data_IF_936317339190
#
_entry.id   IF_936317339190
#
_cell.length_a   1.000
_cell.length_b   1.000
_cell.length_c   1.000
_cell.angle_alpha   90.00
_cell.angle_beta   90.00
_cell.angle_gamma   90.00
#
_symmetry.space_group_name_H-M   'P 1'
#
loop_
_entity.id
_entity.type
_entity.pdbx_description
1 polymer ?
#
# COMPACT_ATOMS: atom_id res chain seq x y z
N UNK A 1 41.83 -11.75 -62.28
CA UNK A 1 41.18 -13.11 -61.52
C UNK A 1 41.81 -13.09 -59.94
N UNK A 2 43.26 -13.13 -59.42
CA UNK A 2 44.20 -13.55 -58.90
C UNK A 2 44.24 -12.19 -57.73
N UNK A 3 44.19 -11.04 -58.05
CA UNK A 3 44.42 -9.67 -57.60
C UNK A 3 42.53 -9.18 -57.08
N UNK A 4 41.71 -10.14 -57.15
CA UNK A 4 40.38 -9.53 -56.99
C UNK A 4 39.81 -10.82 -55.99
N UNK A 5 40.89 -12.33 -55.89
CA UNK A 5 40.42 -13.26 -55.04
C UNK A 5 41.02 -13.06 -53.72
N UNK A 6 42.27 -12.44 -53.58
CA UNK A 6 43.25 -11.43 -52.61
C UNK A 6 42.35 -10.81 -52.24
N UNK A 7 42.00 -9.61 -52.56
CA UNK A 7 41.09 -8.45 -52.17
C UNK A 7 39.42 -9.15 -50.88
N UNK A 8 39.02 -10.21 -51.96
CA UNK A 8 37.64 -10.30 -51.09
C UNK A 8 37.91 -11.08 -50.34
N UNK A 9 38.99 -11.93 -49.95
CA UNK A 9 39.42 -13.07 -48.15
C UNK A 9 40.05 -11.76 -47.79
N UNK A 10 40.87 -10.71 -48.11
CA UNK A 10 40.58 -9.37 -47.28
C UNK A 10 39.56 -8.72 -46.57
N UNK A 11 39.02 -8.70 -47.53
CA UNK A 11 37.20 -7.82 -46.88
C UNK A 11 36.92 -8.98 -46.48
N UNK A 12 36.74 -10.57 -46.49
CA UNK A 12 36.08 -11.33 -45.23
C UNK A 12 36.49 -11.62 -44.09
N UNK A 13 37.95 -10.93 -44.24
CA UNK A 13 38.24 -11.10 -42.51
C UNK A 13 38.16 -10.19 -42.15
N UNK A 14 38.28 -8.93 -42.32
CA UNK A 14 37.77 -7.83 -41.89
C UNK A 14 36.39 -7.89 -41.55
N UNK A 15 35.16 -8.25 -42.32
CA UNK A 15 34.06 -8.38 -41.90
C UNK A 15 33.41 -9.68 -40.59
N UNK A 16 35.05 -10.40 -40.55
CA UNK A 16 34.79 -11.74 -39.19
C UNK A 16 35.38 -11.23 -38.06
N UNK A 17 36.56 -9.90 -38.23
CA UNK A 17 36.86 -9.68 -36.98
C UNK A 17 35.53 -8.55 -36.41
N UNK A 18 34.80 -7.62 -37.48
CA UNK A 18 33.68 -7.07 -37.21
C UNK A 18 32.68 -7.82 -36.46
N UNK A 19 32.15 -8.99 -37.27
CA UNK A 19 31.07 -9.54 -35.99
C UNK A 19 31.35 -10.72 -34.81
N UNK A 20 33.17 -10.93 -35.18
CA UNK A 20 33.37 -11.29 -33.79
C UNK A 20 33.58 -10.18 -32.68
N UNK A 21 33.68 -9.26 -32.68
CA UNK A 21 33.87 -7.71 -31.72
C UNK A 21 31.89 -7.65 -31.71
N UNK A 22 31.01 -7.84 -32.91
CA UNK A 22 29.93 -7.71 -32.42
C UNK A 22 29.27 -8.65 -31.17
N UNK A 23 29.84 -9.90 -31.51
CA UNK A 23 29.71 -11.14 -30.42
C UNK A 23 30.39 -10.61 -29.32
N UNK A 24 31.16 -10.60 -28.79
CA UNK A 24 31.65 -9.91 -27.63
C UNK A 24 31.12 -8.67 -27.05
N UNK A 25 30.43 -8.26 -27.60
CA UNK A 25 29.67 -6.59 -27.52
C UNK A 25 28.17 -7.61 -26.74
N UNK A 26 28.21 -8.20 -27.57
CA UNK A 26 26.53 -8.92 -27.58
C UNK A 26 26.57 -10.21 -26.16
N UNK A 27 27.89 -10.95 -26.00
CA UNK A 27 27.71 -11.66 -24.99
C UNK A 27 27.59 -10.88 -23.23
N UNK A 28 28.58 -9.73 -23.75
CA UNK A 28 28.83 -8.81 -22.28
C UNK A 28 27.13 -8.05 -21.92
N UNK A 29 26.41 -7.84 -22.78
CA UNK A 29 25.45 -7.27 -22.82
C UNK A 29 24.06 -8.24 -22.20
N UNK A 30 24.26 -9.47 -22.74
CA UNK A 30 23.22 -10.09 -22.51
C UNK A 30 24.15 -10.81 -20.69
N UNK A 31 24.76 -11.01 -20.53
CA UNK A 31 25.39 -11.42 -19.03
C UNK A 31 25.14 -10.15 -18.49
N UNK A 32 24.64 -8.86 -18.32
CA UNK A 32 24.23 -7.58 -18.03
C UNK A 32 22.46 -7.90 -17.64
N UNK A 33 21.94 -8.02 -18.88
CA UNK A 33 20.49 -8.15 -18.32
C UNK A 33 19.90 -9.71 -17.68
N UNK A 34 21.41 -10.69 -17.33
CA UNK A 34 20.88 -11.31 -16.33
C UNK A 34 20.82 -11.27 -15.40
N UNK A 35 22.42 -10.68 -14.61
CA UNK A 35 22.45 -9.68 -13.71
C UNK A 35 21.52 -9.06 -13.54
N UNK A 36 21.04 -8.16 -13.95
CA UNK A 36 19.56 -7.33 -13.76
C UNK A 36 18.39 -7.94 -13.58
N UNK A 37 18.32 -9.42 -14.05
CA UNK A 37 17.57 -9.94 -13.62
C UNK A 37 16.98 -10.50 -12.32
N UNK A 38 18.22 -11.06 -11.87
CA UNK A 38 18.50 -11.44 -10.70
C UNK A 38 18.66 -10.42 -9.62
N UNK A 39 19.49 -9.22 -9.65
CA UNK A 39 18.78 -8.21 -8.52
C UNK A 39 17.59 -7.76 -8.81
N UNK A 40 16.20 -7.11 -10.09
CA UNK A 40 15.29 -7.16 -10.06
C UNK A 40 14.70 -8.21 -9.13
N UNK A 41 14.93 -9.23 -8.89
CA UNK A 41 14.26 -11.06 -8.48
C UNK A 41 14.67 -10.18 -6.49
N UNK A 42 15.64 -9.94 -6.62
CA UNK A 42 16.13 -9.39 -5.30
C UNK A 42 15.05 -8.63 -4.60
N UNK A 43 15.33 -7.47 -5.55
CA UNK A 43 14.49 -6.21 -4.91
C UNK A 43 12.75 -6.20 -5.04
N UNK A 44 12.40 -7.37 -5.96
CA UNK A 44 11.06 -7.87 -6.29
C UNK A 44 10.49 -8.61 -4.51
N UNK A 45 11.64 -9.38 -4.12
CA UNK A 45 11.44 -10.47 -2.80
C UNK A 45 11.41 -9.21 -1.76
N UNK A 46 12.24 -8.25 -1.38
CA UNK A 46 11.91 -7.01 -0.74
C UNK A 46 10.60 -6.36 -1.01
N UNK A 47 10.06 -6.03 -1.43
CA UNK A 47 8.96 -5.42 -1.89
C UNK A 47 7.78 -6.17 -1.71
N UNK A 48 7.84 -7.87 -1.50
CA UNK A 48 7.06 -8.52 -1.46
C UNK A 48 6.87 -8.66 -0.08
N UNK A 49 7.66 -8.53 0.50
CA UNK A 49 7.84 -9.04 2.13
C UNK A 49 7.53 -7.66 2.91
N UNK A 50 7.98 -6.55 2.55
CA UNK A 50 7.41 -5.17 2.78
C UNK A 50 5.94 -4.92 2.56
N UNK A 51 5.12 -5.63 1.69
CA UNK A 51 3.93 -5.59 1.48
C UNK A 51 2.89 -6.56 2.37
N UNK A 52 3.51 -7.53 2.88
CA UNK A 52 3.04 -8.65 3.29
C UNK A 52 2.48 -8.33 4.51
N UNK A 53 4.02 -7.09 5.31
CA UNK A 53 4.12 -6.45 6.52
C UNK A 53 2.99 -5.58 6.25
N UNK A 54 3.25 -4.84 5.77
CA UNK A 54 2.44 -3.39 5.62
C UNK A 54 0.42 -3.93 5.44
N UNK A 55 0.69 -5.12 5.09
CA UNK A 55 -0.84 -5.88 5.01
C UNK A 55 -1.55 -6.53 6.00
N UNK A 56 -0.35 -6.94 6.95
CA UNK A 56 -0.62 -7.33 8.69
C UNK A 56 -0.90 -6.13 9.34
N UNK A 57 -0.03 -5.44 9.41
CA UNK A 57 -0.43 -4.27 10.11
C UNK A 57 -1.60 -3.03 9.75
N UNK A 58 -2.03 -3.65 8.23
CA UNK A 58 -3.61 -3.36 8.24
C UNK A 58 -4.81 -3.80 8.66
N UNK A 59 -4.14 -5.12 8.88
CA UNK A 59 -4.95 -5.70 9.98
C UNK A 59 -5.54 -5.68 11.09
N UNK A 60 -4.10 -5.56 11.63
CA UNK A 60 -4.07 -4.99 13.09
C UNK A 60 -4.81 -4.12 13.05
N UNK A 61 -4.99 -3.26 12.19
CA UNK A 61 -5.54 -1.97 12.36
C UNK A 61 -7.24 -2.06 12.40
N UNK A 62 -7.23 -2.73 11.36
CA UNK A 62 -9.11 -3.62 11.07
C UNK A 62 -8.94 -3.49 12.23
N UNK A 63 -8.83 -4.51 12.84
CA UNK A 63 -8.99 -5.27 14.65
C UNK A 63 -9.07 -4.35 15.68
N UNK A 64 -8.13 -2.92 15.35
CA UNK A 64 -8.60 -1.89 16.59
C UNK A 64 -9.42 -0.94 15.97
N UNK A 65 -10.27 -1.02 14.94
CA UNK A 65 -10.92 -0.25 14.57
C UNK A 65 -12.32 -0.74 15.10
N UNK A 66 -12.43 -2.25 15.38
CA UNK A 66 -13.62 -3.07 15.43
C UNK A 66 -13.72 -3.13 16.97
N UNK A 67 -12.36 -2.85 17.81
CA UNK A 67 -12.72 -2.93 18.68
C UNK A 67 -13.18 -1.08 19.22
N UNK A 68 -12.84 -0.20 18.66
CA UNK A 68 -13.22 0.86 19.17
C UNK A 68 -14.53 1.16 18.53
N UNK A 69 -15.25 0.63 17.82
CA UNK A 69 -16.64 0.56 17.50
C UNK A 69 -17.51 0.06 18.45
N UNK A 70 -17.02 -1.02 19.03
CA UNK A 70 -17.88 -1.68 20.03
C UNK A 70 -17.37 -0.65 21.36
N UNK A 71 -16.47 -0.23 22.09
CA UNK A 71 -16.48 0.74 22.94
C UNK A 71 -16.97 2.09 22.82
N UNK A 72 -17.30 2.27 21.71
CA UNK A 72 -18.18 3.77 21.34
C UNK A 72 -19.93 3.40 21.49
N UNK A 73 -19.94 2.17 21.02
CA UNK A 73 -21.18 1.69 21.53
C UNK A 73 -21.87 1.31 22.66
N UNK A 74 -20.86 0.88 23.87
CA UNK A 74 -20.92 1.10 25.11
C UNK A 74 -21.02 1.54 25.49
N UNK A 75 -20.06 3.14 25.50
CA UNK A 75 -19.92 3.95 25.74
C UNK A 75 -21.52 4.96 25.39
N UNK A 76 -21.98 4.60 24.55
CA UNK A 76 -23.53 5.32 23.81
C UNK A 76 -24.63 4.86 24.81
N UNK A 77 -24.62 3.73 25.03
CA UNK A 77 -25.92 2.93 25.94
C UNK A 77 -25.53 3.58 27.48
N UNK A 78 -24.38 3.83 28.18
CA UNK A 78 -24.13 3.80 29.05
C UNK A 78 -24.73 5.87 29.66
N UNK A 79 -24.32 6.40 28.55
CA UNK A 79 -24.73 7.68 28.53
C UNK A 79 -26.23 7.75 28.17
N UNK A 80 -26.92 7.24 27.78
CA UNK A 80 -28.39 6.79 27.31
C UNK A 80 -29.00 6.32 28.75
N UNK A 81 -28.35 5.57 29.75
CA UNK A 81 -28.38 5.08 30.85
C UNK A 81 -28.68 5.93 31.79
N UNK A 82 -27.97 7.02 31.87
CA UNK A 82 -27.36 8.46 32.58
C UNK A 82 -28.86 9.53 31.71
N UNK A 83 -28.77 9.46 30.69
CA UNK A 83 -30.00 10.05 30.19
C UNK A 83 -31.53 9.68 30.94
N UNK A 84 -31.72 8.93 31.32
CA UNK A 84 -32.63 7.87 31.53
C UNK A 84 -32.93 8.37 33.01
N UNK A 85 -32.16 8.06 33.83
CA UNK A 85 -31.89 8.42 35.00
C UNK A 85 -32.01 9.64 35.63
N UNK A 86 -31.30 10.71 34.63
CA UNK A 86 -31.80 12.59 34.37
C UNK A 86 -33.27 12.11 34.68
N UNK A 87 -33.85 11.42 33.77
CA UNK A 87 -35.53 12.52 33.65
C UNK A 87 -36.32 11.25 34.89
N UNK A 88 -35.55 10.48 35.25
CA UNK A 88 -36.44 9.99 36.64
C UNK A 88 -36.09 10.73 37.71
N UNK A 89 -34.95 11.39 38.04
CA UNK A 89 -34.75 12.48 39.28
C UNK A 89 -35.54 13.55 38.75
N UNK A 90 -35.95 14.19 37.62
CA UNK A 90 -36.90 15.17 36.72
C UNK A 90 -38.27 14.83 37.28
N UNK A 91 -38.83 13.45 37.83
CA UNK A 91 -40.11 13.15 38.12
C UNK A 91 -40.06 13.29 39.68
N UNK A 92 -38.88 13.10 40.42
CA UNK A 92 -38.71 12.96 41.61
C UNK A 92 -39.23 14.24 42.31
N UNK A 93 -38.52 15.25 41.90
CA UNK A 93 -37.97 16.78 41.98
C UNK A 93 -39.09 17.43 41.92
N UNK A 94 -40.73 16.86 40.72
CA UNK A 94 -41.65 17.59 40.09
C UNK A 94 -42.65 17.20 41.64
N UNK A 95 -42.40 15.53 41.69
CA UNK A 95 -43.07 15.61 43.00
C UNK A 95 -42.89 16.27 44.53
N UNK A 96 -41.43 16.01 44.83
CA UNK A 96 -41.02 17.04 45.87
C UNK A 96 -41.35 18.35 45.94
N UNK A 97 -41.36 19.57 44.58
CA UNK A 97 -42.13 20.53 44.29
C UNK A 97 -43.46 20.32 44.97
N UNK A 98 -44.04 19.84 44.49
CA UNK A 98 -45.59 19.38 44.70
C UNK A 98 -45.95 19.27 46.62
N UNK A 99 -44.73 18.81 46.68
CA UNK A 99 -45.19 18.51 48.63
C UNK A 99 -44.67 20.09 49.09
N UNK A 100 -43.87 20.37 48.62
CA UNK A 100 -43.33 21.45 49.08
C UNK A 100 -44.02 22.88 49.30
N UNK A 101 -44.71 22.99 47.95
CA UNK A 101 -45.90 23.71 48.45
C UNK A 101 -47.07 23.53 48.43
N UNK A 102 -47.43 22.04 48.51
CA UNK A 102 -48.67 22.05 49.43
C UNK A 102 -48.34 22.31 51.32
N UNK A 103 -47.02 21.86 51.29
CA UNK A 103 -46.62 21.95 52.72
C UNK A 103 -46.53 23.31 53.11
N UNK A 104 -46.14 24.22 52.24
CA UNK A 104 -46.62 25.99 52.45
C UNK A 104 -47.88 26.22 52.70
N UNK A 105 -48.70 25.47 52.12
CA UNK A 105 -50.39 25.48 52.06
C UNK A 105 -50.86 25.37 53.30
N UNK A 106 -50.43 24.63 53.87
CA UNK A 106 -50.81 23.67 54.91
C UNK A 106 -50.38 24.43 56.08
N UNK A 107 -48.65 24.52 56.18
CA UNK A 107 -48.56 25.71 57.23
C UNK A 107 -49.03 27.11 56.98
N UNK A 108 -49.18 27.82 55.97
CA UNK A 108 -50.01 29.08 56.01
C UNK A 108 -51.74 29.29 56.41
N UNK A 109 -52.19 28.03 56.15
CA UNK A 109 -53.35 27.97 57.17
C UNK A 109 -53.21 27.61 58.60
N UNK A 110 -52.37 26.97 59.00
CA UNK A 110 -51.87 26.62 60.30
C UNK A 110 -51.71 27.81 61.36
N UNK A 111 -50.95 28.96 59.99
CA UNK A 111 -50.65 30.06 60.61
C UNK A 111 -52.00 30.97 61.27
N UNK A 112 -52.46 31.07 60.32
CA UNK A 112 -54.24 31.74 59.81
C UNK A 112 -55.02 31.02 61.48
N UNK A 113 -54.90 29.83 61.13
CA UNK A 113 -55.92 29.44 62.36
C UNK A 113 -55.42 29.65 63.93
N UNK A 114 -53.83 29.63 63.78
CA UNK A 114 -52.91 29.70 65.10
C UNK A 114 -53.57 31.43 65.61
N UNK A 115 -53.29 32.30 64.48
CA UNK A 115 -53.60 33.58 64.86
C UNK A 115 -54.87 34.03 64.87
N UNK A 116 -56.10 33.62 65.15
CA UNK A 116 -57.62 33.07 64.81
C UNK A 116 -57.70 32.78 66.91
N UNK A 117 -56.98 31.56 67.39
CA UNK A 117 -56.89 31.23 68.58
C UNK A 117 -56.18 32.23 69.38
N UNK A 118 -55.73 33.69 68.74
CA UNK A 118 -54.81 34.40 70.08
C UNK A 118 -53.64 34.43 70.62
N UNK A 119 -54.05 34.44 72.13
CA UNK A 119 -52.67 34.43 72.77
C UNK A 119 -52.27 32.75 73.05
N UNK A 120 -53.68 31.71 72.68
CA UNK A 120 -53.48 30.42 72.84
C UNK A 120 -52.77 29.65 71.82
N UNK A 121 -52.66 30.46 70.30
CA UNK A 121 -52.13 29.98 69.03
C UNK A 121 -50.59 30.48 69.26
N UNK A 122 -50.08 30.92 69.99
CA UNK A 122 -48.89 31.80 69.98
C UNK A 122 -47.36 30.95 69.87
N UNK A 123 -47.90 29.54 70.04
CA UNK A 123 -46.60 28.56 70.01
C UNK A 123 -47.12 27.86 68.95
N UNK A 124 -48.15 28.16 68.71
CA UNK A 124 -48.60 27.41 66.93
C UNK A 124 -48.08 28.05 65.98
N UNK A 125 -48.15 29.54 65.83
CA UNK A 125 -47.47 30.36 65.03
C UNK A 125 -46.50 30.12 64.66
N UNK A 126 -45.66 30.20 66.00
CA UNK A 126 -44.44 30.33 65.39
C UNK A 126 -43.94 28.82 64.55
N UNK A 127 -44.58 27.70 65.04
CA UNK A 127 -44.24 26.62 64.48
C UNK A 127 -44.67 26.42 63.31
N UNK A 128 -45.91 27.21 62.76
CA UNK A 128 -46.24 27.24 61.73
C UNK A 128 -45.63 28.08 60.22
N UNK A 129 -44.79 29.66 61.05
CA UNK A 129 -43.99 30.07 59.90
C UNK A 129 -42.62 29.17 59.76
N UNK A 130 -42.06 28.83 60.67
CA UNK A 130 -40.60 27.88 61.01
C UNK A 130 -41.40 26.75 59.74
N UNK A 131 -42.17 25.71 59.93
CA UNK A 131 -42.92 24.80 58.90
C UNK A 131 -42.55 25.69 57.10
N UNK A 132 -43.55 27.25 57.03
CA UNK A 132 -43.74 27.89 55.75
C UNK A 132 -41.97 27.82 55.30
N UNK A 133 -41.00 28.61 56.24
CA UNK A 133 -40.12 28.76 55.90
C UNK A 133 -38.93 27.36 55.14
N UNK A 134 -38.95 26.39 55.83
CA UNK A 134 -38.79 25.37 55.80
C UNK A 134 -39.41 24.45 54.30
N UNK A 135 -40.42 25.08 54.24
CA UNK A 135 -40.94 24.50 52.66
C UNK A 135 -40.65 25.43 51.75
N UNK A 136 -40.47 26.38 51.53
CA UNK A 136 -39.96 27.85 50.54
C UNK A 136 -38.18 26.95 50.23
N UNK A 137 -37.35 26.32 51.61
CA UNK A 137 -36.10 26.49 51.55
C UNK A 137 -36.09 25.09 50.57
N UNK A 138 -37.02 24.36 50.45
CA UNK A 138 -36.92 23.10 50.05
C UNK A 138 -37.65 23.45 48.89
N UNK A 139 -38.39 24.31 48.42
CA UNK A 139 -38.91 24.16 46.59
C UNK A 139 -37.69 25.46 46.31
N UNK A 140 -36.56 26.35 46.48
CA UNK A 140 -35.93 26.09 46.14
C UNK A 140 -34.48 26.01 45.86
N UNK A 141 -34.02 24.96 47.00
CA UNK A 141 -33.45 23.42 47.00
C UNK A 141 -33.51 22.66 45.75
N UNK A 142 -35.35 22.12 45.45
CA UNK A 142 -35.93 21.29 44.59
C UNK A 142 -35.30 22.09 42.74
N UNK A 143 -35.58 23.36 42.99
CA UNK A 143 -35.29 24.20 41.23
C UNK A 143 -33.93 24.10 41.63
N UNK A 144 -33.08 24.71 42.11
CA UNK A 144 -31.63 24.30 42.14
C UNK A 144 -31.23 22.84 41.71
N UNK A 145 -31.39 21.71 42.06
CA UNK A 145 -31.26 20.97 41.46
C UNK A 145 -32.00 20.05 40.58
N UNK A 146 -33.17 20.77 39.83
CA UNK A 146 -33.71 20.87 38.47
C UNK A 146 -33.25 21.43 37.49
N UNK A 147 -32.69 22.72 37.90
CA UNK A 147 -31.22 23.25 36.53
C UNK A 147 -30.10 22.31 36.53
N UNK A 148 -29.48 21.62 37.50
CA UNK A 148 -28.05 20.49 37.37
C UNK A 148 -28.82 19.65 36.81
N UNK A 149 -29.88 18.95 36.85
CA UNK A 149 -30.71 17.61 36.05
C UNK A 149 -30.55 18.34 34.50
N UNK A 150 -31.10 19.48 34.11
CA UNK A 150 -31.44 19.51 32.75
C UNK A 150 -29.90 19.83 32.64
N UNK A 151 -28.83 20.79 32.69
CA UNK A 151 -27.50 20.31 32.59
C UNK A 151 -27.17 19.34 31.72
N UNK A 152 -26.87 18.00 32.95
CA UNK A 152 -26.89 16.56 32.81
C UNK A 152 -27.57 16.28 31.67
N UNK A 153 -28.92 15.99 31.35
CA UNK A 153 -29.67 16.00 30.07
C UNK A 153 -29.48 16.35 28.73
N UNK A 154 -29.15 17.93 28.90
CA UNK A 154 -28.49 18.59 27.63
C UNK A 154 -26.99 17.92 27.49
N UNK A 155 -26.28 17.93 28.46
CA UNK A 155 -24.77 17.34 28.32
C UNK A 155 -24.61 15.99 27.67
N UNK A 156 -25.84 15.17 28.48
CA UNK A 156 -25.72 13.69 27.70
C UNK A 156 -26.13 13.67 26.30
N UNK A 157 -27.06 14.26 26.24
CA UNK A 157 -27.84 14.42 24.17
C UNK A 157 -26.36 15.08 23.66
N UNK A 158 -25.44 15.72 23.63
CA UNK A 158 -24.71 16.39 23.19
C UNK A 158 -23.48 14.99 23.27
N UNK A 159 -23.50 14.62 23.90
CA UNK A 159 -22.51 13.13 24.14
C UNK A 159 -22.94 12.14 23.30
N UNK A 160 -24.37 11.69 23.21
CA UNK A 160 -24.85 10.46 22.20
C UNK A 160 -24.47 11.01 20.98
N UNK A 161 -24.58 12.43 20.59
CA UNK A 161 -24.36 13.08 19.34
C UNK A 161 -23.06 12.75 18.69
N UNK A 162 -22.40 13.41 19.40
CA UNK A 162 -20.79 13.08 19.26
C UNK A 162 -20.36 11.47 19.13
N UNK A 163 -21.04 10.85 20.04
CA UNK A 163 -20.91 9.20 19.81
C UNK A 163 -21.53 8.55 18.65
N UNK A 164 -22.02 9.00 17.75
CA UNK A 164 -22.71 9.06 16.87
C UNK A 164 -21.95 9.00 15.60
N UNK A 165 -21.39 10.63 15.93
CA UNK A 165 -20.62 10.78 14.60
C UNK A 165 -19.46 10.38 14.76
N UNK A 166 -18.77 9.79 15.47
CA UNK A 166 -17.53 9.05 16.11
C UNK A 166 -17.78 7.61 15.70
N UNK A 167 -18.88 6.97 15.20
CA UNK A 167 -19.11 5.52 15.19
C UNK A 167 -19.19 5.66 13.25
N UNK A 168 -20.07 7.13 13.29
CA UNK A 168 -19.51 7.22 11.46
C UNK A 168 -18.52 7.43 10.63
N UNK A 169 -17.76 8.02 11.21
CA UNK A 169 -16.03 8.00 11.33
C UNK A 169 -15.53 7.00 11.46
N UNK A 170 -15.63 6.02 12.45
CA UNK A 170 -15.08 4.89 12.47
C UNK A 170 -14.97 3.72 11.15
N UNK A 171 -16.53 3.54 10.78
CA UNK A 171 -17.01 2.72 9.90
C UNK A 171 -16.35 3.47 8.38
N UNK A 172 -16.35 4.84 8.22
CA UNK A 172 -15.49 5.10 7.19
C UNK A 172 -13.67 4.85 7.08
N UNK A 173 -13.44 4.99 8.15
CA UNK A 173 -11.93 4.58 8.58
C UNK A 173 -11.58 3.12 8.25
N UNK A 174 -13.10 2.13 8.69
CA UNK A 174 -12.63 0.86 8.67
C UNK A 174 -12.63 0.54 7.25
N UNK A 175 -13.79 1.45 6.13
CA UNK A 175 -13.77 1.26 4.93
C UNK A 175 -12.51 1.21 4.07
N UNK A 176 -11.65 2.31 4.74
CA UNK A 176 -10.50 2.76 3.82
C UNK A 176 -9.55 2.18 4.40
N UNK A 177 -9.47 1.55 5.48
CA UNK A 177 -8.35 -0.02 6.10
C UNK A 177 -8.93 -1.14 5.35
N UNK A 178 -9.53 -1.18 5.23
CA UNK A 178 -9.76 -2.46 3.93
C UNK A 178 -9.49 -2.37 2.72
N UNK A 179 -9.56 -1.00 1.93
CA UNK A 179 -9.54 -1.09 0.73
C UNK A 179 -8.02 -0.79 0.44
N UNK A 180 -7.01 -0.28 1.49
CA UNK A 180 -5.94 -0.55 1.38
C UNK A 180 -4.68 -1.84 1.93
N UNK A 181 -5.98 -2.75 2.22
CA UNK A 181 -5.51 -4.47 2.43
C UNK A 181 -5.59 -5.27 1.08
N UNK A 182 -6.71 -4.64 0.48
CA UNK A 182 -6.74 -5.01 -1.02
C UNK A 182 -5.77 -4.68 -1.72
N UNK A 183 -5.28 -3.22 -1.75
CA UNK A 183 -4.46 -2.48 -2.52
C UNK A 183 -3.00 -3.15 -2.48
N UNK A 184 -2.45 -3.90 -1.27
CA UNK A 184 -1.30 -4.24 -0.72
C UNK A 184 -1.70 -5.97 -1.35
N UNK A 185 -2.74 -6.52 -0.88
CA UNK A 185 -2.58 -7.54 -1.53
C UNK A 185 -2.34 -7.78 -3.12
N UNK A 186 -2.99 -6.83 -4.01
CA UNK A 186 -2.89 -6.71 -5.51
C UNK A 186 -1.33 -6.68 -5.68
N UNK A 187 -0.66 -5.74 -5.15
CA UNK A 187 0.89 -5.60 -4.93
C UNK A 187 1.53 -6.62 -4.89
N UNK A 188 1.30 -7.50 -3.74
CA UNK A 188 2.09 -8.83 -3.34
C UNK A 188 1.70 -9.80 -5.09
N UNK A 189 0.57 -9.62 -5.66
CA UNK A 189 0.57 -10.51 -6.56
C UNK A 189 0.94 -10.24 -7.74
N UNK A 190 1.61 -8.54 -8.30
CA UNK A 190 2.14 -7.97 -9.11
C UNK A 190 3.73 -8.35 -8.88
N UNK A 191 3.97 -8.10 -7.33
CA UNK A 191 5.44 -8.37 -7.26
C UNK A 191 6.03 -9.86 -7.51
N UNK A 192 4.78 -11.07 -7.25
CA UNK A 192 5.30 -12.47 -7.38
C UNK A 192 5.28 -12.96 -9.48
N UNK A 193 4.35 -12.18 -10.19
CA UNK A 193 4.36 -11.76 -11.98
C UNK A 193 5.83 -11.25 -12.10
N UNK A 194 6.25 -10.46 -11.11
CA UNK A 194 7.52 -9.88 -11.52
C UNK A 194 8.82 -10.58 -11.63
N UNK A 195 8.71 -11.30 -10.39
CA UNK A 195 9.57 -12.48 -10.05
C UNK A 195 9.79 -13.30 -11.04
N UNK A 196 8.42 -13.88 -11.27
CA UNK A 196 8.43 -15.25 -12.46
C UNK A 196 9.03 -14.73 -13.77
N UNK A 197 8.49 -13.34 -14.19
CA UNK A 197 9.39 -12.64 -15.17
C UNK A 197 10.86 -13.25 -15.54
N UNK A 198 11.31 -12.25 -14.45
CA UNK A 198 12.85 -12.40 -14.37
C UNK A 198 13.14 -13.48 -14.22
N UNK A 199 12.51 -14.96 -14.24
CA UNK A 199 13.12 -16.38 -13.87
C UNK A 199 13.24 -16.25 -15.25
N UNK A 200 12.29 -16.09 -16.08
CA UNK A 200 12.32 -16.38 -17.64
C UNK A 200 13.27 -15.45 -18.32
N UNK A 201 13.92 -14.18 -18.17
CA UNK A 201 14.37 -13.31 -18.28
C UNK A 201 15.69 -13.95 -18.48
N UNK A 202 16.52 -14.49 -16.98
CA UNK A 202 17.80 -14.83 -16.36
C UNK A 202 17.88 -16.07 -17.46
N UNK A 203 17.09 -16.89 -17.48
CA UNK A 203 17.09 -18.71 -18.35
C UNK A 203 17.61 -18.18 -20.01
N UNK A 204 16.46 -17.16 -19.97
CA UNK A 204 16.70 -16.58 -21.46
C UNK A 204 18.03 -15.97 -22.11
N UNK A 205 18.52 -15.30 -21.22
CA UNK A 205 19.75 -15.05 -21.31
C UNK A 205 20.66 -15.42 -21.20
N UNK A 206 20.97 -16.74 -20.35
CA UNK A 206 21.90 -17.85 -20.23
C UNK A 206 21.70 -18.67 -21.54
N UNK A 207 20.67 -18.73 -22.08
CA UNK A 207 20.57 -19.71 -23.59
C UNK A 207 21.10 -18.74 -24.48
N UNK A 208 20.52 -17.32 -24.45
CA UNK A 208 21.68 -16.18 -25.39
C UNK A 208 22.91 -16.34 -25.45
N UNK A 209 23.48 -16.39 -24.13
CA UNK A 209 24.69 -16.46 -24.05
C UNK A 209 25.36 -17.85 -24.42
N UNK A 210 25.14 -18.72 -24.58
CA UNK A 210 25.14 -20.04 -25.25
C UNK A 210 25.24 -20.09 -26.37
N UNK A 211 24.13 -19.22 -27.07
CA UNK A 211 24.39 -18.98 -28.50
C UNK A 211 25.10 -18.20 -28.76
N UNK A 212 25.73 -17.06 -28.49
CA UNK A 212 26.74 -16.29 -28.67
C UNK A 212 28.04 -16.92 -28.63
N UNK A 213 28.18 -17.79 -27.60
CA UNK A 213 29.87 -18.68 -27.64
C UNK A 213 29.60 -19.60 -28.25
N UNK A 214 28.42 -19.95 -28.97
CA UNK A 214 28.39 -20.87 -30.29
C UNK A 214 28.65 -20.27 -31.90
N UNK A 215 28.28 -18.61 -31.82
CA UNK A 215 28.65 -18.05 -32.85
C UNK A 215 29.96 -17.48 -32.96
N UNK A 216 30.62 -17.22 -31.74
CA UNK A 216 32.07 -16.93 -31.79
C UNK A 216 33.27 -18.25 -32.26
N UNK A 217 32.53 -19.13 -32.21
CA UNK A 217 33.23 -20.66 -32.32
C UNK A 217 33.29 -20.78 -34.01
N UNK A 218 31.93 -20.58 -34.03
CA UNK A 218 31.72 -20.43 -35.72
C UNK A 218 32.72 -19.55 -36.18
N UNK A 219 32.81 -17.96 -35.94
CA UNK A 219 33.43 -17.11 -36.37
C UNK A 219 35.22 -17.85 -36.52
N UNK A 220 35.56 -18.24 -35.77
CA UNK A 220 36.69 -18.78 -35.33
C UNK A 220 37.04 -19.79 -36.56
N UNK A 221 36.50 -20.35 -36.36
CA UNK A 221 36.48 -21.98 -37.60
C UNK A 221 35.91 -21.17 -39.51
N UNK A 222 35.42 -20.06 -39.39
CA UNK A 222 35.00 -19.63 -40.51
C UNK A 222 36.54 -18.21 -41.41
N UNK A 223 37.19 -17.99 -40.24
CA UNK A 223 38.60 -17.09 -40.23
C UNK A 223 39.39 -18.00 -40.27
N UNK A 224 39.81 -19.60 -39.60
CA UNK A 224 40.83 -20.74 -40.36
C UNK A 224 40.52 -21.30 -41.57
N UNK A 225 39.11 -21.10 -42.07
CA UNK A 225 38.41 -21.60 -43.63
C UNK A 225 39.23 -20.55 -44.44
N UNK A 226 39.07 -19.49 -44.18
CA UNK A 226 38.80 -18.13 -45.24
C UNK A 226 41.18 -18.10 -45.27
N UNK A 227 41.45 -18.11 -43.79
CA UNK A 227 42.77 -18.42 -44.07
C UNK A 227 43.29 -19.43 -44.76
N UNK A 228 43.04 -20.84 -45.02
CA UNK A 228 43.11 -22.08 -45.81
C UNK A 228 42.39 -21.82 -47.41
N UNK A 229 41.42 -20.88 -47.43
CA UNK A 229 41.12 -20.82 -48.89
C UNK A 229 41.93 -19.69 -49.38
N UNK A 230 42.54 -18.40 -49.32
CA UNK A 230 43.56 -17.89 -49.14
C UNK A 230 45.33 -18.42 -49.66
N UNK A 231 45.91 -19.31 -48.76
CA UNK A 231 46.72 -20.19 -49.36
C UNK A 231 46.38 -21.27 -50.68
N UNK A 232 45.19 -21.50 -50.76
CA UNK A 232 44.60 -22.28 -51.80
C UNK A 232 44.72 -21.14 -52.89
N UNK A 233 44.38 -20.26 -52.87
CA UNK A 233 44.36 -19.19 -53.89
C UNK A 233 45.87 -18.61 -54.16
N UNK A 234 46.32 -18.55 -53.63
CA UNK A 234 47.83 -18.78 -53.80
C UNK A 234 48.41 -19.30 -54.70
N UNK A 235 48.13 -20.50 -54.24
CA UNK A 235 48.45 -21.83 -54.68
C UNK A 235 48.32 -21.77 -55.95
N UNK A 236 47.08 -21.14 -56.51
CA UNK A 236 46.63 -21.57 -57.53
C UNK A 236 46.69 -20.61 -58.65
N UNK A 237 47.35 -19.35 -57.95
CA UNK A 237 47.53 -17.97 -58.53
C UNK A 237 49.23 -18.48 -59.13
N UNK A 238 49.84 -19.19 -58.40
CA UNK A 238 51.34 -19.46 -58.60
C UNK A 238 51.41 -20.41 -59.82
N UNK A 239 50.61 -21.40 -59.63
CA UNK A 239 50.06 -22.68 -60.81
C UNK A 239 49.80 -21.93 -61.89
N UNK A 240 48.75 -21.13 -62.24
CA UNK A 240 48.69 -20.44 -63.10
C UNK A 240 49.29 -19.59 -64.28
N UNK A 241 50.80 -18.87 -63.55
CA UNK A 241 51.41 -18.26 -63.97
C UNK A 241 52.69 -19.38 -64.58
N UNK A 242 53.01 -20.19 -63.77
CA UNK A 242 53.84 -21.36 -64.33
C UNK A 242 53.17 -22.37 -65.70
N UNK A 243 51.81 -22.79 -65.87
CA UNK A 243 51.20 -22.88 -66.97
C UNK A 243 51.53 -21.55 -67.84
N UNK A 244 51.27 -20.06 -67.39
CA UNK A 244 51.36 -19.17 -68.80
C UNK A 244 52.83 -19.47 -69.04
N UNK A 245 53.73 -19.49 -68.07
CA UNK A 245 54.84 -19.41 -68.55
C UNK A 245 55.51 -20.66 -69.54
N UNK A 246 54.78 -22.06 -69.19
CA UNK A 246 55.37 -23.34 -70.04
C UNK A 246 54.61 -22.73 -71.10
N UNK A 247 53.37 -22.36 -71.57
CA UNK A 247 52.34 -22.29 -72.50
C UNK A 247 53.08 -21.13 -73.60
N UNK A 248 53.97 -19.69 -73.12
CA UNK A 248 54.96 -19.31 -73.84
C UNK A 248 56.21 -20.08 -74.70
N UNK A 249 57.01 -20.63 -73.54
CA UNK A 249 57.83 -21.16 -74.15
C UNK A 249 57.42 -22.50 -74.78
N UNK A 250 55.94 -23.18 -75.39
CA UNK A 250 55.47 -23.93 -76.08
C UNK A 250 54.96 -23.57 -77.10
N UNK A 251 54.79 -22.27 -77.22
CA UNK A 251 53.95 -21.27 -78.17
C UNK A 251 55.91 -21.07 -79.45
N UNK A 252 57.01 -20.50 -78.29
CA UNK A 252 57.89 -19.71 -78.69
C UNK A 252 58.82 -21.46 -79.46
N UNK A 253 58.50 -22.55 -79.17
CA UNK A 253 59.20 -23.75 -79.40
C UNK A 253 58.58 -24.09 -80.76
N UNK A 254 57.29 -24.18 -81.21
CA UNK A 254 56.65 -24.59 -82.30
C UNK A 254 56.55 -23.78 -83.39
N UNK A 255 56.97 -21.84 -83.00
CA UNK A 255 56.84 -21.29 -84.05
C UNK A 255 58.36 -21.21 -84.74
N UNK A 256 59.56 -22.31 -84.11
CA UNK A 256 61.09 -22.39 -84.52
C UNK A 256 60.86 -23.21 -85.96
N UNK A 257 60.00 -24.10 -85.77
CA UNK A 257 59.89 -25.65 -86.72
C UNK A 257 58.72 -24.72 -87.75
N UNK A 258 57.82 -23.48 -87.91
CA UNK A 258 57.06 -23.04 -88.81
C UNK A 258 58.02 -22.40 -90.03
N UNK A 259 58.48 -23.39 -91.00
CA UNK A 259 59.27 -22.37 -91.68
C UNK A 259 58.86 -22.42 -93.15
#
# INVERSE_FOLDING_TARGET
>A
MTEEASRGLQQQNNEIDQAATAVNEMTAAVEEVARNAVSTSEASGQSNQAAREGRDRVMDTVGAIQTMTQDVQNTAVMIEGLATQGRDIGKVLDVIRAIAEQTNLLALNAAIEAARAGEAGRGFAVVADEVRALAHRTAQSTQEIEKMVAGIQNGTGEAVQSMQQSNQRTQATLEMARAAGVALEQITQSISLINERNLVIASASEEQAQVSREVDRNLVNIRDLATQSAAGANQTSAASHELSRLAVDLNGMVARFVI
#
